data_IF_089590796725
#
_entry.id   IF_089590796725
#
_cell.length_a   1.000
_cell.length_b   1.000
_cell.length_c   1.000
_cell.angle_alpha   90.00
_cell.angle_beta   90.00
_cell.angle_gamma   90.00
#
_symmetry.space_group_name_H-M   'P 1'
#
loop_
_entity.id
_entity.type
_entity.pdbx_description
1 polymer ?
#
# COMPACT_ATOMS: atom_id res chain seq x y z
N UNK A 1 33.30 -4.15 -9.36
CA UNK A 1 33.56 -5.90 -9.65
C UNK A 1 32.05 -5.94 -8.31
N UNK A 2 31.21 -6.15 -9.37
CA UNK A 2 29.85 -6.96 -8.78
C UNK A 2 30.71 -8.50 -8.26
N UNK A 3 30.49 -8.56 -6.45
CA UNK A 3 30.82 -9.94 -6.12
C UNK A 3 29.24 -10.88 -6.61
N UNK A 4 29.74 -12.07 -7.48
CA UNK A 4 29.01 -13.34 -7.75
C UNK A 4 28.16 -13.31 -6.73
N UNK A 5 27.56 -13.08 -5.69
CA UNK A 5 26.41 -14.06 -4.70
C UNK A 5 25.42 -14.96 -5.04
N UNK A 6 26.16 -16.26 -5.15
CA UNK A 6 25.38 -17.44 -4.99
C UNK A 6 23.87 -17.23 -4.34
N UNK A 7 22.71 -17.50 -5.48
CA UNK A 7 21.57 -17.40 -4.62
C UNK A 7 21.05 -18.22 -4.14
N UNK A 8 20.70 -18.13 -2.77
CA UNK A 8 19.86 -19.22 -2.04
C UNK A 8 18.72 -19.73 -2.35
N UNK A 9 18.84 -21.43 -2.96
CA UNK A 9 18.18 -22.37 -3.67
C UNK A 9 17.68 -23.41 -2.58
N UNK A 10 18.13 -23.36 -0.88
CA UNK A 10 17.52 -24.41 -0.02
C UNK A 10 18.03 -23.50 1.06
N UNK A 11 17.00 -24.44 2.06
CA UNK A 11 17.14 -23.80 3.77
C UNK A 11 17.63 -25.48 4.52
N UNK A 12 18.47 -25.60 5.49
CA UNK A 12 18.19 -26.65 6.33
C UNK A 12 18.03 -26.72 7.75
N UNK A 13 16.92 -27.61 8.06
CA UNK A 13 16.73 -27.33 9.40
C UNK A 13 17.49 -27.53 10.50
N UNK A 14 17.99 -26.44 11.44
CA UNK A 14 18.67 -25.77 12.60
C UNK A 14 20.10 -24.71 11.42
N UNK A 15 19.91 -24.83 10.50
CA UNK A 15 20.92 -23.84 9.83
C UNK A 15 20.73 -22.44 10.48
N UNK A 16 22.30 -21.99 10.88
CA UNK A 16 22.32 -20.68 11.61
C UNK A 16 22.12 -19.40 11.06
N UNK A 17 21.41 -18.63 10.84
CA UNK A 17 21.69 -17.27 10.21
C UNK A 17 22.31 -16.14 10.90
N UNK A 18 23.06 -15.16 10.79
CA UNK A 18 23.80 -14.12 11.56
C UNK A 18 23.11 -13.06 11.22
N UNK A 19 22.45 -12.38 11.99
CA UNK A 19 21.96 -11.32 12.23
C UNK A 19 22.05 -10.30 12.94
N UNK A 20 22.36 -8.40 12.98
CA UNK A 20 22.33 -7.66 13.65
C UNK A 20 23.79 -7.84 14.78
N UNK A 21 24.43 -7.93 14.23
CA UNK A 21 26.27 -8.29 13.73
C UNK A 21 26.35 -9.71 14.96
N UNK A 22 25.71 -9.85 16.55
CA UNK A 22 26.56 -10.86 17.23
C UNK A 22 25.31 -11.81 17.63
N UNK A 23 23.97 -11.94 16.88
CA UNK A 23 22.67 -12.58 17.32
C UNK A 23 22.94 -13.47 15.86
N UNK A 24 21.69 -15.21 16.39
CA UNK A 24 21.72 -15.70 15.58
C UNK A 24 20.02 -16.34 15.30
N UNK A 25 19.58 -16.42 13.76
CA UNK A 25 18.23 -16.86 13.83
C UNK A 25 18.71 -18.38 13.46
N UNK A 26 17.69 -18.91 13.64
CA UNK A 26 17.73 -20.46 13.40
C UNK A 26 16.82 -21.17 12.66
N UNK A 27 16.86 -21.73 11.07
CA UNK A 27 16.07 -22.17 10.74
C UNK A 27 14.99 -23.27 11.13
N UNK A 28 13.36 -23.21 11.24
CA UNK A 28 12.91 -23.88 11.60
C UNK A 28 12.76 -24.90 10.13
N UNK A 29 12.11 -26.33 11.38
CA UNK A 29 12.18 -27.30 10.03
C UNK A 29 10.28 -26.98 9.33
N UNK A 30 9.64 -26.48 9.48
CA UNK A 30 8.68 -25.90 8.51
C UNK A 30 9.67 -25.06 7.47
N UNK A 31 9.93 -23.90 7.97
CA UNK A 31 11.06 -23.08 6.59
C UNK A 31 11.46 -23.88 5.90
N UNK A 32 12.53 -24.65 6.36
CA UNK A 32 13.07 -25.27 5.37
C UNK A 32 12.82 -26.25 4.66
N UNK A 33 11.41 -26.84 5.15
CA UNK A 33 10.58 -27.27 4.40
C UNK A 33 10.12 -26.79 2.77
N UNK A 34 9.57 -25.77 3.63
CA UNK A 34 8.50 -24.61 2.61
C UNK A 34 9.32 -24.37 1.59
N UNK A 35 11.02 -23.64 1.83
CA UNK A 35 11.61 -22.74 1.27
C UNK A 35 12.14 -23.49 -0.34
N UNK A 36 11.64 -22.64 -1.27
CA UNK A 36 11.94 -23.54 -3.07
C UNK A 36 13.42 -22.03 -3.24
N UNK A 37 13.70 -22.75 -4.51
CA UNK A 37 14.61 -21.55 -5.20
C UNK A 37 13.89 -20.55 -5.80
N UNK A 38 14.34 -19.16 -5.55
CA UNK A 38 13.85 -18.64 -6.22
C UNK A 38 12.99 -17.93 -5.28
N UNK A 39 12.65 -18.77 -3.80
CA UNK A 39 12.12 -17.60 -2.70
C UNK A 39 12.68 -16.50 -2.12
N UNK A 40 12.78 -15.52 -1.90
CA UNK A 40 13.08 -15.01 -0.77
C UNK A 40 13.33 -15.00 0.83
N UNK A 41 14.04 -14.69 1.37
CA UNK A 41 14.39 -14.94 2.75
C UNK A 41 14.81 -13.18 3.87
N UNK A 42 13.89 -13.29 4.51
CA UNK A 42 14.20 -11.67 4.68
C UNK A 42 14.73 -12.15 6.51
N UNK A 43 15.45 -12.03 7.10
CA UNK A 43 15.53 -11.82 8.55
C UNK A 43 15.56 -10.46 8.83
N UNK A 44 14.33 -10.39 9.90
CA UNK A 44 14.11 -9.39 10.35
C UNK A 44 14.77 -8.76 11.64
N UNK A 45 15.68 -7.99 11.13
CA UNK A 45 16.86 -6.98 12.17
C UNK A 45 16.27 -6.96 13.86
N UNK A 46 15.17 -6.53 14.10
CA UNK A 46 14.88 -6.32 15.76
C UNK A 46 14.46 -7.71 16.08
N UNK A 47 13.84 -8.46 15.82
CA UNK A 47 13.38 -10.04 16.12
C UNK A 47 14.05 -11.20 16.22
N UNK A 48 15.06 -11.06 15.13
CA UNK A 48 15.60 -12.39 14.48
C UNK A 48 14.32 -13.44 13.85
N UNK A 49 13.06 -13.09 13.31
CA UNK A 49 12.26 -13.91 12.93
C UNK A 49 12.65 -13.74 10.99
N UNK A 50 12.74 -15.13 10.76
CA UNK A 50 13.00 -15.27 9.40
C UNK A 50 11.31 -15.51 8.65
N UNK A 51 11.72 -14.95 7.16
CA UNK A 51 10.13 -14.70 6.68
C UNK A 51 10.41 -14.62 5.32
N UNK A 52 9.67 -15.89 4.78
CA UNK A 52 9.85 -16.06 3.54
C UNK A 52 8.98 -15.81 2.46
N UNK A 53 9.61 -14.91 1.25
CA UNK A 53 8.13 -14.36 0.62
C UNK A 53 8.72 -15.62 -0.93
N UNK A 54 7.88 -16.32 -1.06
CA UNK A 54 7.68 -16.71 -2.39
C UNK A 54 8.12 -16.21 -3.61
N UNK A 55 8.59 -17.06 -4.54
CA UNK A 55 8.91 -16.11 -5.42
C UNK A 55 7.65 -15.14 -6.63
N UNK A 56 6.59 -16.41 -6.63
CA UNK A 56 5.52 -15.58 -7.11
C UNK A 56 4.82 -14.08 -6.80
N UNK A 57 4.88 -14.17 -5.31
CA UNK A 57 4.73 -13.44 -4.39
C UNK A 57 5.39 -12.24 -4.68
N UNK A 58 7.01 -12.23 -5.04
CA UNK A 58 7.89 -11.42 -4.89
C UNK A 58 7.69 -11.18 -6.44
N UNK A 59 7.37 -11.72 -7.88
CA UNK A 59 7.04 -11.44 -8.83
C UNK A 59 6.23 -10.29 -9.11
N UNK A 60 5.09 -10.91 -8.41
CA UNK A 60 3.93 -9.90 -8.27
C UNK A 60 3.94 -8.62 -8.01
N UNK A 61 4.81 -8.65 -7.12
CA UNK A 61 5.00 -7.15 -6.12
C UNK A 61 5.58 -6.35 -6.79
N UNK A 62 6.66 -6.61 -7.50
CA UNK A 62 7.81 -6.28 -8.62
C UNK A 62 7.38 -5.94 -9.67
N UNK A 63 6.11 -6.95 -10.26
CA UNK A 63 5.57 -5.73 -11.60
C UNK A 63 4.69 -4.70 -10.74
N UNK A 64 4.27 -4.55 -9.65
CA UNK A 64 2.93 -3.57 -9.12
C UNK A 64 3.86 -2.55 -9.22
N UNK A 65 4.65 -2.36 -8.43
CA UNK A 65 5.64 -1.68 -8.07
C UNK A 65 6.56 -1.36 -9.50
N UNK A 66 6.67 -1.90 -10.21
CA UNK A 66 7.51 -1.45 -11.72
C UNK A 66 6.52 -0.54 -12.37
N UNK A 67 4.94 -1.08 -12.29
CA UNK A 67 3.97 -0.74 -12.92
C UNK A 67 3.69 0.98 -12.44
N UNK A 68 4.06 0.87 -11.15
CA UNK A 68 3.48 2.46 -10.60
C UNK A 68 5.01 3.07 -10.69
N UNK A 69 6.00 2.99 -10.47
CA UNK A 69 6.97 3.84 -11.16
C UNK A 69 7.25 4.58 -12.18
N UNK A 70 6.77 3.65 -13.08
CA UNK A 70 6.27 4.23 -14.65
C UNK A 70 5.31 4.94 -14.84
N UNK A 71 4.07 4.39 -14.05
CA UNK A 71 3.30 5.74 -13.66
C UNK A 71 3.37 7.34 -13.03
N UNK A 72 4.16 6.86 -12.09
CA UNK A 72 4.71 8.29 -11.73
C UNK A 72 5.46 9.05 -12.45
N UNK A 73 6.01 8.31 -13.05
CA UNK A 73 6.82 9.45 -13.82
C UNK A 73 6.01 9.97 -15.07
N UNK A 74 5.17 9.33 -15.62
CA UNK A 74 4.38 9.48 -16.69
C UNK A 74 2.92 10.53 -15.78
N UNK A 75 2.72 10.69 -14.13
CA UNK A 75 1.96 11.63 -14.01
C UNK A 75 2.38 13.04 -13.53
N UNK A 76 3.32 12.94 -13.70
CA UNK A 76 4.60 14.23 -13.85
C UNK A 76 3.79 15.19 -14.80
N UNK A 77 3.51 14.17 -15.75
CA UNK A 77 3.19 15.52 -17.14
C UNK A 77 1.59 15.62 -17.14
N UNK A 78 0.72 15.56 -16.16
CA UNK A 78 -0.61 16.02 -15.48
C UNK A 78 -0.86 16.73 -14.89
N UNK A 79 -1.86 17.11 -15.77
CA UNK A 79 -2.52 18.61 -15.01
C UNK A 79 -3.16 18.27 -13.67
N UNK A 80 -3.29 19.60 -12.93
CA UNK A 80 -4.40 18.94 -11.46
C UNK A 80 -5.61 19.23 -12.19
N UNK A 81 -6.06 19.50 -13.32
CA UNK A 81 -7.31 19.05 -13.45
C UNK A 81 -7.51 18.01 -14.06
N UNK A 82 -6.05 17.06 -14.82
CA UNK A 82 -6.69 15.57 -14.99
C UNK A 82 -6.99 14.84 -13.46
N UNK A 83 -6.65 15.44 -12.69
CA UNK A 83 -6.13 14.69 -11.36
C UNK A 83 -7.49 14.81 -10.43
N UNK A 84 -7.95 15.82 -10.40
CA UNK A 84 -9.42 16.56 -10.14
C UNK A 84 -10.44 15.63 -11.06
N UNK A 85 -10.73 15.64 -12.17
CA UNK A 85 -11.25 14.89 -12.61
C UNK A 85 -11.41 13.38 -12.64
N UNK A 86 -10.15 12.79 -11.82
CA UNK A 86 -9.94 11.40 -11.64
C UNK A 86 -11.01 11.19 -10.56
N UNK A 87 -10.49 11.83 -9.35
CA UNK A 87 -11.49 12.00 -8.49
C UNK A 87 -12.86 11.88 -8.84
N UNK A 88 -13.25 12.58 -9.49
CA UNK A 88 -14.90 13.19 -9.73
C UNK A 88 -15.40 11.84 -10.39
N UNK A 89 -14.67 11.13 -11.65
CA UNK A 89 -15.39 10.16 -12.60
C UNK A 89 -15.35 9.03 -10.99
N UNK A 90 -14.12 8.62 -10.42
CA UNK A 90 -14.20 7.31 -9.34
C UNK A 90 -15.44 7.82 -8.73
N UNK A 91 -15.61 8.87 -7.95
CA UNK A 91 -16.88 9.25 -7.03
C UNK A 91 -18.34 9.22 -7.83
N UNK A 92 -18.08 9.28 -8.92
CA UNK A 92 -19.44 9.22 -9.97
C UNK A 92 -19.18 7.37 -10.00
N UNK A 93 -18.71 6.77 -10.78
CA UNK A 93 -18.56 5.60 -11.23
C UNK A 93 -19.07 4.60 -9.82
N UNK A 94 -18.60 5.14 -8.19
CA UNK A 94 -19.31 4.27 -6.85
C UNK A 94 -20.60 5.05 -7.08
N UNK A 95 -20.89 6.27 -7.59
CA UNK A 95 -22.60 6.51 -7.37
C UNK A 95 -23.31 5.74 -8.23
N UNK A 96 -22.84 5.30 -9.74
CA UNK A 96 -23.71 4.82 -10.42
C UNK A 96 -24.03 3.23 -10.01
N UNK A 97 -25.59 3.05 -10.05
CA UNK A 97 -25.99 2.16 -9.97
C UNK A 97 -25.80 0.34 -10.56
N UNK A 98 -25.43 0.84 -11.44
CA UNK A 98 -25.07 -0.53 -12.59
C UNK A 98 -23.65 -0.71 -12.45
N UNK A 99 -22.59 0.52 -12.18
CA UNK A 99 -21.51 0.37 -11.93
C UNK A 99 -21.00 -0.36 -10.48
N UNK A 100 -21.78 -0.02 -9.40
CA UNK A 100 -21.99 -0.26 -8.21
C UNK A 100 -22.13 -2.13 -8.10
N UNK A 101 -22.71 -2.59 -8.86
CA UNK A 101 -23.86 -3.90 -8.30
C UNK A 101 -22.76 -5.17 -8.64
N UNK A 102 -22.08 -5.39 -9.69
CA UNK A 102 -20.81 -6.06 -9.71
C UNK A 102 -19.70 -6.20 -8.45
N UNK A 103 -19.74 -4.52 -7.92
CA UNK A 103 -19.14 -4.37 -6.52
C UNK A 103 -20.07 -5.06 -5.09
N UNK A 104 -20.89 -4.60 -5.09
CA UNK A 104 -22.12 -4.94 -3.91
C UNK A 104 -22.23 -6.59 -4.53
N UNK A 105 -21.92 -7.29 -5.16
CA UNK A 105 -22.19 -8.59 -4.98
C UNK A 105 -20.82 -8.88 -4.91
N UNK A 106 -19.72 -9.46 -5.17
CA UNK A 106 -18.35 -9.34 -4.90
C UNK A 106 -18.17 -9.00 -3.02
N UNK A 107 -18.58 -8.18 -2.59
CA UNK A 107 -18.66 -7.69 -1.44
C UNK A 107 -19.44 -8.52 -0.75
N UNK A 108 -20.88 -8.98 -1.42
CA UNK A 108 -21.53 -10.42 -0.34
C UNK A 108 -20.78 -11.68 -0.09
N UNK A 109 -20.12 -12.13 -1.73
CA UNK A 109 -19.35 -13.09 -1.36
C UNK A 109 -18.18 -12.72 -0.69
N UNK A 110 -17.41 -12.10 -0.17
CA UNK A 110 -16.63 -11.67 0.60
C UNK A 110 -16.66 -11.80 2.02
N UNK A 111 -17.92 -11.21 2.36
CA UNK A 111 -18.84 -11.38 3.81
C UNK A 111 -19.41 -12.67 3.98
N UNK A 112 -19.78 -13.07 3.02
CA UNK A 112 -20.02 -14.76 3.11
C UNK A 112 -18.82 -15.89 3.81
N UNK A 113 -18.11 -15.89 2.46
CA UNK A 113 -16.37 -16.04 2.84
C UNK A 113 -15.83 -16.21 4.21
N UNK A 114 -15.79 -14.53 5.04
CA UNK A 114 -15.11 -14.39 6.61
C UNK A 114 -16.25 -15.08 7.28
N UNK A 115 -17.26 -15.16 7.03
CA UNK A 115 -18.27 -16.08 8.30
C UNK A 115 -18.28 -16.98 8.26
N UNK A 116 -18.12 -17.82 7.04
CA UNK A 116 -17.52 -19.18 7.09
C UNK A 116 -16.39 -19.38 7.72
N UNK A 117 -15.81 -18.80 7.77
CA UNK A 117 -14.14 -18.53 8.85
C UNK A 117 -14.03 -18.18 10.23
N UNK A 118 -15.78 -17.81 11.05
CA UNK A 118 -15.83 -17.71 11.98
C UNK A 118 -15.29 -15.97 11.99
N UNK A 119 -14.87 -15.05 11.06
CA UNK A 119 -14.51 -13.66 11.36
C UNK A 119 -15.61 -12.63 11.15
N UNK A 120 -14.96 -11.60 11.93
CA UNK A 120 -15.85 -10.59 12.08
C UNK A 120 -16.13 -10.17 10.56
N UNK A 121 -17.58 -9.67 10.49
CA UNK A 121 -17.52 -9.00 9.31
C UNK A 121 -18.12 -7.43 9.05
N UNK A 122 -17.87 -7.21 10.68
CA UNK A 122 -18.85 -5.74 10.97
C UNK A 122 -17.97 -4.61 10.21
N UNK A 123 -16.74 -4.41 9.82
CA UNK A 123 -15.70 -3.68 8.89
C UNK A 123 -16.03 -4.31 7.71
N UNK A 124 -16.17 -5.21 6.79
CA UNK A 124 -16.21 -6.04 5.81
C UNK A 124 -17.24 -5.22 5.04
N UNK A 125 -18.85 -5.57 5.50
CA UNK A 125 -19.93 -5.09 5.16
C UNK A 125 -20.01 -4.10 4.58
N UNK A 126 -19.87 -3.88 2.82
CA UNK A 126 -19.86 -2.75 1.96
C UNK A 126 -21.62 -2.37 2.15
N UNK A 127 -21.96 -1.47 2.84
CA UNK A 127 -23.59 -1.18 3.54
C UNK A 127 -23.38 0.26 2.18
N UNK A 128 -24.15 0.75 2.40
CA UNK A 128 -25.03 2.22 1.76
C UNK A 128 -24.14 3.44 2.67
N UNK A 129 -23.68 3.06 3.94
CA UNK A 129 -23.59 4.65 4.44
C UNK A 129 -21.61 3.96 4.61
N UNK A 130 -21.17 2.96 4.03
CA UNK A 130 -19.93 2.52 4.07
C UNK A 130 -19.71 3.55 2.52
N UNK A 131 -20.30 3.24 1.00
CA UNK A 131 -20.06 3.76 0.04
C UNK A 131 -20.64 5.09 -0.24
N UNK A 132 -21.21 5.63 0.26
CA UNK A 132 -21.32 7.44 0.87
C UNK A 132 -20.22 8.02 1.78
N UNK A 133 -19.48 6.70 2.42
CA UNK A 133 -18.09 7.79 2.84
C UNK A 133 -16.91 7.48 2.21
N UNK A 134 -16.99 6.27 1.21
CA UNK A 134 -16.30 6.30 0.27
C UNK A 134 -16.20 7.33 -0.93
N UNK A 135 -17.52 7.91 -1.61
CA UNK A 135 -17.86 8.96 -2.28
C UNK A 135 -17.08 9.53 -1.72
N UNK A 136 -17.98 10.47 -0.30
CA UNK A 136 -17.44 11.48 0.20
C UNK A 136 -15.90 12.45 0.65
N UNK A 137 -14.90 10.95 0.41
CA UNK A 137 -13.69 10.90 0.77
C UNK A 137 -12.96 11.10 -0.76
N UNK A 138 -13.51 10.87 -1.80
CA UNK A 138 -13.01 11.23 -2.99
C UNK A 138 -13.21 12.51 -3.42
N UNK A 139 -14.51 12.75 -2.87
CA UNK A 139 -14.99 14.65 -3.23
C UNK A 139 -13.99 15.53 -2.46
N UNK A 140 -13.68 14.90 -1.29
CA UNK A 140 -12.73 15.60 -0.20
C UNK A 140 -11.56 15.97 -0.83
N UNK A 141 -11.04 14.82 -1.03
CA UNK A 141 -9.67 14.58 -1.89
C UNK A 141 -9.83 15.52 -3.35
N UNK A 142 -11.18 15.30 -4.11
CA UNK A 142 -11.31 16.18 -5.54
C UNK A 142 -10.98 17.65 -5.15
N UNK A 143 -11.48 18.08 -3.63
CA UNK A 143 -11.65 19.94 -3.37
C UNK A 143 -10.40 20.05 -2.84
N UNK A 144 -9.60 19.19 -2.65
CA UNK A 144 -8.74 19.59 -1.92
C UNK A 144 -7.60 20.28 -2.88
N UNK A 145 -6.63 21.26 -2.71
CA UNK A 145 -5.74 22.15 -3.13
C UNK A 145 -4.33 20.95 -3.55
N UNK A 146 -4.40 21.23 -4.76
CA UNK A 146 -3.00 19.88 -5.16
C UNK A 146 -1.65 20.75 -4.09
N UNK A 147 -1.47 22.03 -4.65
CA UNK A 147 -0.26 22.50 -4.09
C UNK A 147 1.32 21.96 -5.18
N UNK A 148 0.85 21.49 -5.92
CA UNK A 148 2.19 20.78 -6.87
C UNK A 148 3.51 21.99 -7.49
N UNK A 149 4.25 21.43 -6.80
CA UNK A 149 5.20 22.75 -7.49
C UNK A 149 4.88 23.98 -7.18
N UNK A 150 4.43 24.38 -5.36
CA UNK A 150 4.60 25.35 -4.83
C UNK A 150 5.75 25.75 -4.42
N UNK A 151 5.98 27.55 -4.45
CA UNK A 151 7.33 27.26 -3.65
C UNK A 151 6.75 27.44 -2.22
N UNK A 152 7.76 27.46 -1.13
CA UNK A 152 7.59 27.33 -0.38
C UNK A 152 8.40 27.87 0.87
N UNK A 153 9.33 28.23 -0.11
CA UNK A 153 10.60 29.49 0.50
C UNK A 153 11.26 30.03 -0.66
N UNK A 154 11.96 31.12 -0.36
CA UNK A 154 13.21 31.80 -1.43
C UNK A 154 13.88 32.15 -1.03
N UNK A 155 15.07 32.18 -1.33
CA UNK A 155 15.99 33.38 -0.56
C UNK A 155 16.80 33.66 -2.07
N UNK A 156 16.70 35.21 -1.86
CA UNK A 156 17.62 35.95 -3.39
C UNK A 156 18.76 36.16 -2.51
N UNK A 157 19.55 36.25 -3.34
CA UNK A 157 21.29 36.92 -3.51
C UNK A 157 21.41 37.94 -4.36
N UNK A 158 22.41 38.27 -4.60
CA UNK A 158 23.08 39.37 -5.81
C UNK A 158 23.21 38.36 -6.86
N UNK A 159 22.65 38.71 -8.19
CA UNK A 159 23.28 37.80 -9.49
C UNK A 159 22.35 36.09 -9.52
N UNK A 160 21.87 35.66 -8.39
CA UNK A 160 20.49 34.01 -8.41
C UNK A 160 19.95 34.20 -7.37
N UNK A 161 18.97 33.19 -7.40
CA UNK A 161 17.83 33.31 -6.09
C UNK A 161 17.74 31.37 -6.09
N UNK A 162 17.79 30.92 -4.82
CA UNK A 162 17.05 29.53 -4.60
C UNK A 162 15.86 29.48 -3.74
N UNK A 163 15.10 28.38 -4.72
CA UNK A 163 13.37 28.32 -4.40
C UNK A 163 13.38 26.79 -3.86
N UNK A 164 13.01 27.02 -2.70
CA UNK A 164 12.03 25.87 -2.37
C UNK A 164 10.83 25.00 -2.93
N UNK A 165 11.12 24.14 -3.71
CA UNK A 165 9.35 24.03 -3.90
C UNK A 165 9.38 22.48 -3.81
N UNK A 166 7.29 22.72 -3.15
CA UNK A 166 7.15 21.66 -3.02
C UNK A 166 6.80 20.40 -4.41
N UNK A 167 7.78 19.41 -3.55
CA UNK A 167 7.80 18.35 -4.74
C UNK A 167 6.91 16.36 -4.20
N UNK A 168 6.12 16.08 -5.03
CA UNK A 168 5.87 14.26 -4.70
C UNK A 168 6.85 13.58 -4.32
N UNK A 169 6.97 12.48 -3.39
CA UNK A 169 7.56 11.66 -2.95
C UNK A 169 7.63 10.67 -3.96
N UNK A 170 6.88 10.11 -4.22
CA UNK A 170 7.31 9.09 -5.11
C UNK A 170 6.26 8.02 -5.31
N UNK A 171 6.69 6.77 -5.60
CA UNK A 171 5.63 5.35 -5.05
C UNK A 171 5.50 5.37 -3.60
N UNK A 172 4.47 5.74 -3.32
CA UNK A 172 3.55 5.34 -2.23
C UNK A 172 3.02 3.67 -1.60
N UNK A 173 3.97 3.00 -1.09
CA UNK A 173 3.27 1.93 -0.36
C UNK A 173 2.38 1.18 0.37
N UNK A 174 1.20 0.76 0.58
CA UNK A 174 0.17 0.55 1.64
C UNK A 174 -0.11 -0.60 1.86
N UNK A 175 -0.12 -1.28 3.05
CA UNK A 175 -1.21 -2.43 3.73
C UNK A 175 -1.86 -2.15 4.93
N UNK A 176 -2.87 -2.57 4.31
CA UNK A 176 -4.33 -2.17 4.98
C UNK A 176 -4.80 -3.78 5.12
N UNK A 177 -5.73 -3.88 6.62
CA UNK A 177 -6.20 -4.73 7.11
C UNK A 177 -7.70 -4.71 6.02
N UNK A 178 -8.76 -5.87 5.67
CA UNK A 178 -9.64 -6.03 5.29
C UNK A 178 -10.79 -5.52 5.21
N UNK A 179 -11.03 -3.91 4.68
CA UNK A 179 -11.52 -3.04 4.71
C UNK A 179 -11.73 -2.60 2.86
N UNK A 180 -13.05 -2.57 2.77
CA UNK A 180 -13.69 -2.05 1.28
C UNK A 180 -13.13 -0.56 1.34
N UNK A 181 -13.32 0.25 2.07
CA UNK A 181 -13.52 1.53 2.03
C UNK A 181 -11.71 2.50 1.88
N UNK A 182 -10.89 1.52 1.74
CA UNK A 182 -9.82 2.22 1.99
C UNK A 182 -9.12 2.69 1.24
N UNK A 183 -9.87 2.98 -0.41
CA UNK A 183 -9.64 3.44 -1.72
C UNK A 183 -9.46 4.73 -1.54
N UNK A 184 -10.42 5.40 -0.76
CA UNK A 184 -10.50 6.64 -0.60
C UNK A 184 -9.21 7.81 -0.22
N UNK A 185 -8.47 6.26 1.26
CA UNK A 185 -7.31 6.60 1.52
C UNK A 185 -6.08 6.61 0.40
N UNK A 186 -5.82 5.46 0.03
CA UNK A 186 -4.55 4.52 -0.82
C UNK A 186 -4.81 5.37 -1.69
N UNK A 187 -5.68 6.37 -3.02
CA UNK A 187 -6.09 7.61 -3.67
C UNK A 187 -5.74 8.42 -3.62
N UNK A 188 -5.70 8.86 -2.37
CA UNK A 188 -5.27 10.53 -1.97
C UNK A 188 -4.29 10.82 -2.18
N UNK A 189 -3.17 10.17 -2.04
CA UNK A 189 -1.45 10.49 -2.49
C UNK A 189 -2.08 10.92 -3.96
N UNK A 190 -2.63 10.44 -4.95
CA UNK A 190 -2.05 11.21 -5.98
C UNK A 190 -2.56 12.30 -6.45
N UNK A 191 -3.32 13.21 -5.19
CA UNK A 191 -3.61 14.39 -4.83
C UNK A 191 -2.49 15.08 -5.14
N UNK A 192 -1.14 15.00 -4.93
CA UNK A 192 0.02 15.30 -4.78
C UNK A 192 0.33 15.02 -6.01
N UNK A 193 0.51 14.17 -6.82
CA UNK A 193 1.51 14.18 -7.39
C UNK A 193 2.14 12.37 -7.56
N UNK A 194 1.62 11.45 -6.25
CA UNK A 194 2.56 10.62 -5.91
C UNK A 194 1.46 9.12 -6.67
N UNK A 195 2.29 7.85 -7.12
CA UNK A 195 1.55 7.06 -7.85
C UNK A 195 1.84 6.21 -6.48
N UNK A 196 0.57 4.86 -6.20
CA UNK A 196 0.40 3.98 -4.92
C UNK A 196 0.30 2.43 -5.58
N UNK A 197 1.30 2.22 -4.57
CA UNK A 197 0.47 0.56 -4.48
C UNK A 197 0.06 -0.15 -3.52
N UNK A 198 -0.92 -0.87 -3.28
CA UNK A 198 -1.43 -1.19 -1.93
C UNK A 198 -2.10 -2.49 -2.08
N UNK A 199 -1.94 -2.92 -0.97
CA UNK A 199 -2.22 -4.70 -0.71
C UNK A 199 -3.34 -4.68 0.40
N UNK A 200 -4.05 -4.98 0.28
CA UNK A 200 -5.86 -5.47 1.39
C UNK A 200 -6.04 -6.54 1.79
N UNK A 201 -6.25 -7.15 3.16
CA UNK A 201 -6.55 -7.91 3.96
C UNK A 201 -7.02 -9.13 3.26
N UNK A 202 -7.13 -10.01 3.15
CA UNK A 202 -7.74 -11.71 1.99
C UNK A 202 -9.08 -11.59 1.96
N UNK A 203 -9.76 -10.92 3.46
CA UNK A 203 -11.00 -11.00 3.57
C UNK A 203 -11.89 -10.01 2.74
N UNK A 204 -11.28 -8.77 2.14
CA UNK A 204 -11.63 -8.00 1.42
C UNK A 204 -11.22 -8.06 -0.10
N UNK A 205 -10.33 -8.79 -0.28
CA UNK A 205 -9.44 -8.64 -1.64
C UNK A 205 -10.36 -9.19 -2.75
N UNK A 206 -11.56 -9.51 -3.07
CA UNK A 206 -12.33 -9.51 -3.86
C UNK A 206 -13.35 -8.54 -4.23
N UNK A 207 -14.10 -7.93 -3.36
CA UNK A 207 -14.55 -6.39 -2.92
C UNK A 207 -13.59 -5.28 -3.88
N UNK A 208 -12.35 -5.54 -3.41
CA UNK A 208 -11.27 -4.56 -3.97
C UNK A 208 -10.89 -4.60 -5.47
N UNK A 209 -11.08 -6.12 -5.97
CA UNK A 209 -10.29 -6.45 -7.20
C UNK A 209 -11.59 -5.26 -8.11
N UNK A 210 -13.25 -5.96 -7.73
CA UNK A 210 -14.05 -5.32 -8.23
C UNK A 210 -14.47 -3.83 -8.51
N UNK A 211 -14.01 -2.70 -7.65
CA UNK A 211 -13.63 -1.90 -7.62
C UNK A 211 -12.85 -1.14 -8.24
N UNK A 212 -11.64 -2.26 -8.46
CA UNK A 212 -10.04 -1.87 -9.26
C UNK A 212 -10.96 -1.53 -10.72
N UNK A 213 -11.35 -3.20 -11.07
CA UNK A 213 -12.18 -3.08 -12.38
C UNK A 213 -13.15 -2.31 -13.08
N UNK A 214 -13.98 -2.31 -12.30
CA UNK A 214 -15.72 -1.38 -12.65
C UNK A 214 -15.14 0.15 -12.32
N UNK A 215 -14.51 0.35 -11.24
CA UNK A 215 -14.65 1.81 -11.19
C UNK A 215 -13.26 2.74 -11.33
N UNK A 216 -11.90 2.30 -10.60
CA UNK A 216 -11.19 2.59 -10.43
C UNK A 216 -9.95 3.06 -12.18
N UNK A 217 -10.03 1.56 -12.54
CA UNK A 217 -9.33 1.61 -13.75
C UNK A 217 -9.96 2.77 -14.88
N UNK A 218 -11.49 2.71 -15.27
CA UNK A 218 -12.07 3.28 -16.06
C UNK A 218 -12.13 5.12 -15.45
N UNK A 219 -12.33 5.10 -13.94
CA UNK A 219 -12.07 6.82 -13.42
C UNK A 219 -10.71 7.40 -13.93
N UNK A 220 -9.18 6.61 -13.67
CA UNK A 220 -7.77 6.69 -14.31
C UNK A 220 -7.73 6.80 -15.84
N UNK A 221 -8.90 5.91 -16.78
CA UNK A 221 -8.44 6.19 -17.98
C UNK A 221 -9.47 7.01 -19.04
N UNK A 222 -10.40 7.63 -17.94
CA UNK A 222 -11.83 8.70 -18.34
C UNK A 222 -10.92 10.19 -18.06
N UNK A 223 -10.30 10.47 -16.88
CA UNK A 223 -9.46 11.63 -16.60
C UNK A 223 -8.04 11.48 -17.47
N UNK A 224 -7.71 10.85 -18.31
CA UNK A 224 -6.28 10.14 -19.19
C UNK A 224 -5.13 10.54 -17.95
N UNK A 225 -5.48 9.43 -17.04
CA UNK A 225 -3.91 9.09 -16.41
C UNK A 225 -3.39 8.47 -16.22
N UNK A 226 -2.27 7.99 -16.21
CA UNK A 226 -1.85 6.93 -16.51
C UNK A 226 -2.29 5.71 -16.04
N UNK A 227 -2.24 4.31 -16.30
CA UNK A 227 -2.94 3.02 -15.41
C UNK A 227 -2.22 2.89 -14.15
N UNK A 228 -0.53 2.82 -14.34
CA UNK A 228 0.05 2.73 -13.07
C UNK A 228 0.11 3.48 -11.70
N UNK A 229 -0.71 4.45 -12.14
CA UNK A 229 -0.95 5.75 -11.01
C UNK A 229 -1.50 5.06 -9.72
N UNK A 230 -2.29 4.21 -9.98
CA UNK A 230 -2.80 3.33 -8.75
C UNK A 230 -2.97 2.33 -9.09
N UNK A 231 -2.54 0.95 -8.14
CA UNK A 231 -2.24 -0.05 -8.06
C UNK A 231 -2.49 -1.26 -7.24
N UNK A 232 -3.16 -2.60 -7.17
CA UNK A 232 -3.61 -3.34 -6.26
C UNK A 232 -2.55 -4.67 -6.77
N UNK A 233 -2.20 -5.08 -5.29
CA UNK A 233 -1.42 -6.43 -5.32
C UNK A 233 -2.47 -7.51 -5.26
N UNK A 234 -2.71 -7.75 -5.91
CA UNK A 234 -3.90 -9.01 -6.22
C UNK A 234 -3.42 -10.34 -5.43
N UNK A 235 -3.16 -10.12 -4.04
CA UNK A 235 -2.81 -11.38 -3.53
C UNK A 235 -3.36 -11.32 -1.95
N UNK A 236 -3.89 -12.67 -1.83
CA UNK A 236 -4.72 -13.06 -0.08
C UNK A 236 -3.22 -13.12 0.94
N UNK A 237 -1.87 -13.60 0.11
CA UNK A 237 -1.02 -14.04 1.02
C UNK A 237 -0.19 -12.65 1.87
N UNK A 238 0.23 -13.10 2.88
CA UNK A 238 0.65 -12.24 3.97
C UNK A 238 2.18 -12.08 3.18
N UNK A 239 2.91 -12.56 3.20
CA UNK A 239 4.22 -12.31 2.55
C UNK A 239 4.18 -11.21 0.81
N UNK A 240 3.02 -11.07 0.52
CA UNK A 240 2.88 -9.77 -0.82
C UNK A 240 3.19 -8.69 0.35
N UNK A 241 2.67 -8.66 1.05
CA UNK A 241 2.93 -7.63 1.92
C UNK A 241 4.20 -7.27 2.48
N UNK A 242 4.95 -8.22 2.96
CA UNK A 242 6.74 -8.19 3.06
C UNK A 242 6.83 -7.77 1.97
N UNK A 243 6.80 -8.96 0.69
CA UNK A 243 7.57 -8.56 -0.59
C UNK A 243 7.66 -6.44 -1.00
N UNK A 244 6.25 -6.20 -0.53
CA UNK A 244 5.67 -5.34 -0.74
C UNK A 244 6.87 -3.62 -0.18
N UNK A 245 6.52 -3.96 1.23
CA UNK A 245 7.36 -3.31 2.27
C UNK A 245 8.96 -3.15 2.27
N UNK A 246 9.40 -4.54 1.40
CA UNK A 246 11.03 -4.84 1.07
C UNK A 246 11.56 -4.21 -0.12
N UNK A 247 10.31 -3.03 -1.06
CA UNK A 247 11.28 -2.86 -2.25
C UNK A 247 11.55 -1.38 -1.98
N UNK A 248 12.69 -1.42 -2.24
CA UNK A 248 13.56 0.17 -2.27
C UNK A 248 12.79 1.33 -3.18
N UNK A 249 12.18 0.88 -3.92
CA UNK A 249 11.76 2.09 -5.05
C UNK A 249 10.71 2.47 -4.59
N UNK A 250 10.04 1.94 -3.38
CA UNK A 250 9.04 3.04 -2.11
C UNK A 250 9.60 4.24 -1.78
N UNK A 251 9.05 5.19 -1.97
CA UNK A 251 9.56 6.62 -1.44
C UNK A 251 9.06 6.60 0.28
N UNK A 252 7.69 5.85 0.55
CA UNK A 252 6.87 5.80 1.91
C UNK A 252 6.25 4.53 1.84
N UNK A 253 6.31 3.47 2.64
CA UNK A 253 5.67 2.26 2.88
C UNK A 253 4.25 2.92 4.45
N UNK A 254 3.33 2.90 4.04
CA UNK A 254 1.86 3.23 5.36
C UNK A 254 1.23 1.50 5.37
N UNK A 255 1.71 1.15 7.10
CA UNK A 255 0.95 0.19 7.08
C UNK A 255 -0.55 0.91 8.12
N UNK A 256 -1.68 0.14 7.85
CA UNK A 256 -2.68 0.44 8.34
C UNK A 256 -3.55 -1.17 9.14
N UNK A 257 -3.28 -1.74 10.12
CA UNK A 257 -3.70 -3.03 11.30
C UNK A 257 -3.34 -2.98 12.13
N UNK A 258 -3.06 -4.24 12.50
CA UNK A 258 -3.23 -4.66 14.25
C UNK A 258 -1.52 -4.76 14.81
N UNK A 259 -1.35 -4.21 15.36
CA UNK A 259 -0.23 -3.34 16.52
C UNK A 259 0.92 -4.10 15.99
N UNK A 260 1.08 -5.70 15.98
CA UNK A 260 2.31 -6.52 15.88
C UNK A 260 2.28 -6.69 14.21
N UNK A 261 1.36 -6.88 13.32
CA UNK A 261 1.68 -6.88 11.79
C UNK A 261 2.09 -5.07 11.53
N UNK A 262 1.68 -4.46 12.20
CA UNK A 262 2.72 -3.36 11.77
C UNK A 262 3.91 -3.06 12.35
N UNK A 263 4.13 -2.97 13.60
CA UNK A 263 5.49 -3.57 13.83
C UNK A 263 6.38 -4.13 13.04
N UNK A 264 6.16 -5.19 12.55
CA UNK A 264 6.72 -6.37 11.34
C UNK A 264 7.00 -5.51 10.07
N UNK A 265 5.90 -5.25 9.71
CA UNK A 265 5.75 -4.26 8.90
C UNK A 265 6.89 -3.57 8.30
N UNK A 266 6.52 -2.10 9.44
CA UNK A 266 7.64 -1.29 9.76
C UNK A 266 9.26 -1.31 9.92
N UNK A 267 9.19 -2.87 10.70
CA UNK A 267 10.67 -3.28 10.88
C UNK A 267 11.48 -3.93 9.13
N UNK A 268 10.58 -4.26 8.42
CA UNK A 268 10.77 -4.76 6.93
C UNK A 268 11.07 -3.68 5.89
N UNK A 269 10.38 -2.65 6.55
CA UNK A 269 10.60 -1.04 5.55
C UNK A 269 11.45 -0.67 6.22
N UNK A 270 12.12 0.14 7.67
CA UNK A 270 12.80 0.30 7.70
C UNK A 270 14.56 -0.29 7.50
N UNK A 271 14.42 -1.81 7.26
CA UNK A 271 16.19 -2.31 6.95
C UNK A 271 15.97 -2.72 5.87
N UNK A 272 14.96 -1.95 4.89
CA UNK A 272 14.89 -1.95 3.65
C UNK A 272 15.57 -0.44 3.25
N UNK A 273 15.56 0.30 3.92
CA UNK A 273 15.93 1.91 3.62
C UNK A 273 14.60 2.58 3.64
N UNK A 274 12.95 2.21 3.27
CA UNK A 274 12.16 3.10 3.20
C UNK A 274 11.74 3.57 4.17
N UNK A 275 10.84 4.92 4.09
CA UNK A 275 10.28 5.63 5.34
C UNK A 275 9.25 5.07 5.21
N UNK A 276 8.60 5.10 6.94
CA UNK A 276 7.51 4.38 7.27
C UNK A 276 6.32 5.31 7.69
N UNK A 277 5.52 5.11 7.56
CA UNK A 277 4.09 6.07 8.37
C UNK A 277 3.25 4.58 9.34
N UNK A 278 3.57 4.42 10.62
CA UNK A 278 2.72 3.19 10.89
C UNK A 278 1.31 3.76 11.66
N UNK A 279 0.45 2.87 11.65
CA UNK A 279 -0.99 3.09 12.34
C UNK A 279 -1.10 2.14 12.94
N UNK A 280 -1.59 1.23 14.24
CA UNK A 280 -1.45 0.27 14.95
C UNK A 280 -2.94 0.80 15.67
N UNK A 281 -3.01 -0.22 16.74
CA UNK A 281 -4.10 -0.11 17.45
C UNK A 281 -4.00 1.51 17.78
N UNK A 282 -5.25 2.45 17.32
CA UNK A 282 -5.33 3.42 17.89
C UNK A 282 -5.47 3.75 19.42
N UNK A 283 -4.46 4.32 20.15
CA UNK A 283 -4.63 4.52 21.76
C UNK A 283 -6.22 6.09 21.51
N UNK A 284 -6.46 5.59 22.29
CA UNK A 284 -7.90 6.84 23.01
C UNK A 284 -6.92 7.66 24.24
N UNK A 285 -6.43 8.61 23.43
CA UNK A 285 -5.64 9.60 24.75
C UNK A 285 -7.00 10.60 25.16
N UNK A 286 -7.46 10.06 26.13
CA UNK A 286 -8.37 10.86 27.03
C UNK A 286 -7.68 12.20 28.12
N UNK A 287 -7.70 13.49 27.02
CA UNK A 287 -7.18 14.57 28.01
C UNK A 287 -8.48 14.78 28.73
N UNK A 288 -7.78 14.30 30.37
CA UNK A 288 -8.73 15.03 31.62
C UNK A 288 -7.80 16.33 31.36
N UNK A 289 -8.33 17.57 31.00
CA UNK A 289 -7.69 18.43 31.98
C UNK A 289 -8.17 18.35 33.34
N UNK A 290 -7.45 18.96 34.34
CA UNK A 290 -7.57 19.30 35.44
C UNK A 290 -8.67 20.39 35.68
N UNK A 291 -9.85 19.91 36.57
CA UNK A 291 -10.79 21.20 36.90
C UNK A 291 -10.52 22.14 37.37
N UNK A 292 -10.88 23.24 37.53
CA UNK A 292 -10.01 24.47 38.07
C UNK A 292 -10.47 24.30 39.76
#
# INVERSE_FOLDING_TARGET
MAEDHDRLTSLEAGQRIPFGGDRVAVVSAQLASEFRPGDHLVVVQDSGRLLRIPAEQHELVDAAVGQAVSGFGALAECTDDQITAFFDRFAGFLRDEDTFAPIAAANIDDVERARARGRSTTRLVLDEKMRRGMIAGLEGWRDTTADRDRVVDAIAHDGWSVAAHRAPLGVVGFVFEGRPNVFADACGVVRTGNSVVFRIGSDALGTATAIVEHALLPALAAAGLPSGTVKLVESAEHSAGHALFSDRRLALAVARGSGAAVAELGAVARQSGVAVSLHGTGGCLLYTSPSP
#
